data_IF_769993019530
#
_entry.id   IF_769993019530
#
_cell.length_a   1.000
_cell.length_b   1.000
_cell.length_c   1.000
_cell.angle_alpha   90.00
_cell.angle_beta   90.00
_cell.angle_gamma   90.00
#
_symmetry.space_group_name_H-M   'P 1'
#
loop_
_entity.id
_entity.type
_entity.pdbx_description
1 polymer ?
#
# COMPACT_ATOMS: atom_id res chain seq x y z
N UNK A 1 77.34 19.96 -4.51
CA UNK A 1 78.91 19.51 -4.38
C UNK A 1 78.21 18.56 -5.40
N UNK A 2 79.32 19.07 -6.57
CA UNK A 2 79.94 18.51 -7.64
C UNK A 2 79.34 17.43 -8.50
N UNK A 3 78.82 18.31 -10.29
CA UNK A 3 80.12 18.59 -10.99
C UNK A 3 80.56 17.90 -11.84
N UNK A 4 80.35 17.19 -13.04
CA UNK A 4 81.25 17.35 -13.89
C UNK A 4 80.11 16.60 -15.10
N UNK A 5 80.10 18.30 -15.92
CA UNK A 5 80.79 18.43 -17.37
C UNK A 5 81.45 17.00 -18.43
N UNK A 6 80.97 17.45 -19.65
CA UNK A 6 80.63 17.16 -20.51
C UNK A 6 82.36 17.30 -21.34
N UNK A 7 82.97 16.82 -22.21
CA UNK A 7 82.75 16.86 -23.41
C UNK A 7 83.36 15.80 -24.77
N UNK A 8 82.67 15.77 -26.18
CA UNK A 8 83.15 16.13 -27.34
C UNK A 8 82.28 16.02 -28.80
N UNK A 9 82.52 16.77 -28.93
CA UNK A 9 82.10 16.45 -30.63
C UNK A 9 83.28 16.00 -31.37
N UNK A 10 82.95 15.89 -32.76
CA UNK A 10 83.37 16.42 -33.54
C UNK A 10 82.84 16.43 -35.01
N UNK A 11 82.98 17.28 -35.84
CA UNK A 11 82.16 17.15 -36.78
C UNK A 11 82.58 16.17 -38.33
N UNK A 12 81.87 15.74 -39.05
CA UNK A 12 82.45 15.44 -40.56
C UNK A 12 81.53 15.09 -41.29
N UNK A 13 81.00 16.54 -42.32
CA UNK A 13 80.17 16.42 -43.59
C UNK A 13 80.02 15.45 -44.28
N UNK A 14 78.93 15.17 -45.15
CA UNK A 14 79.08 14.72 -46.40
C UNK A 14 78.03 14.89 -47.21
N UNK A 15 77.35 15.77 -48.00
CA UNK A 15 76.49 16.46 -48.38
C UNK A 15 76.37 14.90 -49.64
N UNK A 16 75.19 14.14 -49.81
CA UNK A 16 74.29 13.34 -50.32
C UNK A 16 73.33 14.34 -51.62
N UNK A 17 73.31 14.26 -52.42
CA UNK A 17 72.49 14.86 -53.32
C UNK A 17 70.91 14.77 -53.16
N UNK A 18 69.49 15.54 -53.58
CA UNK A 18 68.66 15.61 -53.10
C UNK A 18 68.05 14.49 -53.97
N UNK A 19 67.61 13.01 -53.62
CA UNK A 19 66.65 11.58 -53.90
C UNK A 19 65.76 12.82 -54.24
N UNK A 20 65.33 12.68 -55.31
CA UNK A 20 63.71 12.99 -55.93
C UNK A 20 62.91 12.01 -55.22
N UNK A 21 62.10 12.39 -54.21
CA UNK A 21 60.95 11.60 -53.94
C UNK A 21 59.90 11.88 -55.38
N UNK A 22 59.85 10.82 -56.09
CA UNK A 22 58.79 10.37 -56.90
C UNK A 22 57.52 10.25 -56.24
N UNK A 23 56.93 11.08 -56.09
CA UNK A 23 55.15 11.39 -55.55
C UNK A 23 54.45 10.71 -56.76
N UNK A 24 54.73 9.24 -57.10
CA UNK A 24 53.79 8.54 -58.21
C UNK A 24 53.20 7.32 -57.15
N UNK A 25 51.79 7.88 -56.49
CA UNK A 25 50.48 6.99 -56.29
C UNK A 25 49.93 7.10 -57.55
N UNK A 26 50.50 6.38 -59.19
CA UNK A 26 49.73 6.53 -60.01
C UNK A 26 48.85 5.62 -59.83
N UNK A 27 47.39 5.72 -59.77
CA UNK A 27 46.49 4.44 -59.37
C UNK A 27 47.01 3.57 -61.13
N UNK A 28 47.23 2.12 -60.49
CA UNK A 28 47.48 0.97 -61.81
C UNK A 28 46.69 1.51 -63.14
N UNK A 29 45.74 1.56 -62.58
CA UNK A 29 44.28 2.08 -63.53
C UNK A 29 44.65 3.27 -64.76
N UNK A 30 45.23 4.08 -64.20
CA UNK A 30 45.26 5.67 -64.78
C UNK A 30 46.47 5.32 -65.72
N UNK A 31 47.81 4.40 -65.37
CA UNK A 31 48.92 3.79 -66.25
C UNK A 31 48.20 3.10 -67.03
N UNK A 32 47.50 2.49 -66.67
CA UNK A 32 46.78 1.70 -68.24
C UNK A 32 46.27 2.42 -69.07
N UNK A 33 45.47 3.31 -68.67
CA UNK A 33 44.59 4.24 -69.31
C UNK A 33 45.63 5.15 -70.07
N UNK A 34 46.39 5.69 -69.77
CA UNK A 34 47.97 6.47 -70.58
C UNK A 34 48.28 5.57 -71.45
N UNK A 35 48.71 4.00 -71.22
CA UNK A 35 49.51 3.03 -71.96
C UNK A 35 48.41 2.95 -73.40
N UNK A 36 47.01 2.78 -73.24
CA UNK A 36 45.88 3.05 -74.26
C UNK A 36 46.19 4.32 -74.93
N UNK A 37 46.28 4.98 -74.34
CA UNK A 37 46.23 6.41 -75.13
C UNK A 37 47.16 6.89 -76.34
N UNK A 38 48.25 5.94 -75.71
CA UNK A 38 49.83 6.21 -76.37
C UNK A 38 49.77 4.93 -77.60
N UNK A 39 48.66 3.90 -77.45
CA UNK A 39 48.57 3.21 -79.31
C UNK A 39 47.91 3.71 -80.48
N UNK A 40 47.91 3.35 -81.16
CA UNK A 40 47.02 3.57 -82.52
C UNK A 40 45.72 2.80 -82.38
N UNK A 41 45.27 2.86 -82.86
CA UNK A 41 43.88 1.84 -82.80
C UNK A 41 43.84 0.84 -84.30
N UNK A 42 43.42 -0.20 -82.87
CA UNK A 42 43.98 -1.42 -83.69
C UNK A 42 45.22 -2.57 -83.78
N UNK A 43 45.66 -2.25 -82.97
CA UNK A 43 47.21 -2.87 -81.93
C UNK A 43 46.45 -3.62 -81.05
N UNK A 44 47.46 -5.08 -81.41
CA UNK A 44 47.10 -6.28 -80.82
C UNK A 44 47.12 -5.98 -78.95
N UNK A 45 48.20 -5.00 -78.71
CA UNK A 45 48.49 -4.98 -77.47
C UNK A 45 47.63 -4.03 -76.80
N UNK A 46 46.42 -3.17 -77.58
CA UNK A 46 45.50 -2.54 -76.73
C UNK A 46 44.61 -4.08 -75.88
N UNK A 47 44.10 -4.93 -76.63
CA UNK A 47 43.62 -6.30 -76.07
C UNK A 47 43.94 -6.44 -75.14
N UNK A 48 45.63 -6.66 -75.16
CA UNK A 48 46.03 -7.23 -73.22
C UNK A 48 46.18 -6.57 -72.55
N UNK A 49 45.90 -4.99 -72.70
CA UNK A 49 46.17 -3.87 -71.80
C UNK A 49 44.30 -3.61 -71.24
N UNK A 50 43.61 -4.19 -71.97
CA UNK A 50 41.85 -4.20 -71.88
C UNK A 50 41.56 -5.28 -70.81
N UNK A 51 42.51 -6.70 -71.10
CA UNK A 51 42.11 -7.35 -70.27
C UNK A 51 43.33 -7.26 -69.08
N UNK A 52 43.92 -6.95 -68.73
CA UNK A 52 44.71 -6.36 -67.93
C UNK A 52 44.30 -5.46 -67.28
N UNK A 53 43.75 -4.46 -67.63
CA UNK A 53 42.82 -3.47 -66.71
C UNK A 53 41.33 -4.35 -65.83
N UNK A 54 40.82 -5.06 -66.72
CA UNK A 54 39.77 -6.04 -66.54
C UNK A 54 39.92 -6.54 -65.21
N UNK A 55 41.45 -7.34 -65.43
CA UNK A 55 41.29 -8.06 -64.13
C UNK A 55 41.92 -7.61 -63.13
N UNK A 56 42.62 -6.24 -63.20
CA UNK A 56 42.63 -5.24 -61.80
C UNK A 56 41.86 -4.31 -61.21
N UNK A 57 41.12 -4.01 -62.25
CA UNK A 57 39.99 -3.79 -61.75
C UNK A 57 38.89 -5.03 -60.76
N UNK A 58 38.95 -6.16 -61.08
CA UNK A 58 37.97 -7.08 -60.69
C UNK A 58 39.09 -7.34 -59.14
N UNK A 59 40.20 -7.38 -59.34
CA UNK A 59 41.12 -8.07 -58.38
C UNK A 59 40.98 -6.49 -56.74
N UNK A 60 40.69 -5.26 -57.26
CA UNK A 60 40.27 -4.22 -56.29
C UNK A 60 38.88 -3.67 -55.99
N UNK A 61 37.98 -4.49 -56.52
CA UNK A 61 36.91 -4.65 -56.23
C UNK A 61 36.43 -5.75 -55.28
N UNK A 62 37.31 -6.63 -55.50
CA UNK A 62 37.17 -8.12 -54.40
C UNK A 62 38.08 -7.33 -53.11
N UNK A 63 39.02 -7.00 -53.61
CA UNK A 63 39.97 -6.58 -52.35
C UNK A 63 38.69 -5.22 -51.39
N UNK A 64 38.46 -4.55 -52.00
CA UNK A 64 37.49 -3.50 -51.42
C UNK A 64 36.51 -4.57 -50.73
N UNK A 65 35.65 -5.66 -51.09
CA UNK A 65 34.68 -6.39 -50.64
C UNK A 65 35.38 -6.87 -49.01
N UNK A 66 36.39 -7.14 -49.57
CA UNK A 66 37.18 -8.52 -48.45
C UNK A 66 37.68 -7.17 -47.03
N UNK A 67 37.81 -6.10 -47.66
CA UNK A 67 37.97 -5.20 -46.35
C UNK A 67 37.20 -4.89 -45.87
N UNK A 68 35.81 -4.50 -46.52
CA UNK A 68 34.37 -4.27 -45.99
C UNK A 68 34.23 -5.54 -45.00
N UNK A 69 34.06 -6.47 -45.18
CA UNK A 69 34.03 -7.77 -44.77
C UNK A 69 35.06 -7.88 -43.51
N UNK A 70 36.22 -8.07 -43.27
CA UNK A 70 37.12 -7.55 -42.83
C UNK A 70 36.74 -6.86 -41.50
N UNK A 71 36.14 -5.25 -42.02
CA UNK A 71 35.94 -4.76 -40.92
C UNK A 71 34.65 -4.98 -40.55
N UNK A 72 33.54 -5.42 -40.96
CA UNK A 72 32.37 -6.31 -40.01
C UNK A 72 32.61 -6.83 -39.06
N UNK A 73 33.32 -7.87 -39.77
CA UNK A 73 34.14 -8.84 -38.79
C UNK A 73 34.81 -8.54 -37.67
N UNK A 74 35.83 -7.53 -37.49
CA UNK A 74 36.70 -7.26 -36.24
C UNK A 74 35.66 -6.17 -35.91
N UNK A 75 34.17 -5.77 -36.14
CA UNK A 75 33.22 -5.53 -35.22
C UNK A 75 32.92 -6.19 -34.74
N UNK A 76 31.70 -7.52 -35.44
CA UNK A 76 31.12 -8.39 -34.42
C UNK A 76 32.11 -8.52 -33.12
N UNK A 77 33.56 -9.29 -33.51
CA UNK A 77 34.98 -9.93 -32.26
C UNK A 77 34.64 -8.81 -31.44
N UNK A 78 34.69 -7.78 -32.29
CA UNK A 78 34.85 -6.70 -30.75
C UNK A 78 33.76 -6.75 -29.92
N UNK A 79 32.37 -6.83 -30.10
CA UNK A 79 31.48 -6.58 -29.40
C UNK A 79 31.10 -7.90 -28.98
N UNK A 80 31.60 -9.21 -29.52
CA UNK A 80 31.81 -10.34 -29.20
C UNK A 80 32.82 -10.60 -27.82
N UNK A 81 34.17 -9.86 -28.06
CA UNK A 81 35.05 -9.88 -26.80
C UNK A 81 34.63 -8.84 -25.53
N UNK A 82 33.96 -7.64 -26.06
CA UNK A 82 33.82 -7.00 -25.22
C UNK A 82 33.92 -7.55 -23.70
N UNK A 83 34.41 -7.04 -22.64
CA UNK A 83 33.87 -7.47 -21.26
C UNK A 83 32.63 -7.37 -21.01
N UNK A 84 32.12 -8.20 -19.62
CA UNK A 84 30.60 -7.62 -19.62
C UNK A 84 30.59 -6.73 -18.12
N UNK A 85 29.87 -5.69 -18.94
CA UNK A 85 29.88 -4.58 -17.87
C UNK A 85 29.05 -5.21 -16.30
N UNK A 86 29.49 -4.35 -15.37
CA UNK A 86 28.60 -4.62 -13.92
C UNK A 86 27.61 -3.65 -13.32
N UNK A 87 26.89 -3.94 -12.97
CA UNK A 87 25.46 -3.89 -12.54
C UNK A 87 26.23 -2.66 -11.03
N UNK A 88 25.86 -1.72 -10.92
CA UNK A 88 26.02 -0.66 -9.89
C UNK A 88 24.98 -0.06 -9.16
N UNK A 89 24.73 0.08 -8.32
CA UNK A 89 24.14 1.79 -7.92
C UNK A 89 24.52 2.69 -7.56
N UNK A 90 23.40 3.76 -7.85
CA UNK A 90 24.14 5.53 -7.56
C UNK A 90 23.96 5.61 -6.49
N UNK A 91 24.64 6.17 -5.77
CA UNK A 91 24.66 7.28 -4.40
C UNK A 91 24.19 8.25 -4.31
N UNK A 92 25.27 9.12 -5.13
CA UNK A 92 25.53 10.48 -5.31
C UNK A 92 25.98 11.00 -6.68
N UNK A 93 25.85 12.13 -7.10
CA UNK A 93 26.79 13.13 -8.39
C UNK A 93 26.96 14.24 -7.69
N UNK A 94 28.57 13.92 -6.96
CA UNK A 94 29.04 15.40 -6.46
C UNK A 94 29.52 16.23 -7.18
N UNK A 95 29.99 16.16 -8.53
CA UNK A 95 30.63 16.64 -9.52
C UNK A 95 30.06 16.57 -10.92
N UNK A 96 29.76 17.26 -12.20
CA UNK A 96 29.49 16.97 -13.26
C UNK A 96 30.39 15.61 -14.20
N UNK A 97 31.27 15.36 -13.60
CA UNK A 97 31.55 14.55 -14.36
C UNK A 97 32.48 13.26 -13.16
N UNK A 98 31.89 13.23 -11.74
CA UNK A 98 32.11 12.07 -11.27
C UNK A 98 31.03 11.58 -10.43
N UNK A 99 30.88 10.32 -10.82
CA UNK A 99 29.42 9.81 -9.47
C UNK A 99 29.99 8.90 -8.51
N UNK A 100 29.19 8.82 -7.19
CA UNK A 100 29.20 7.89 -5.91
C UNK A 100 28.77 6.57 -6.29
N UNK A 101 29.38 5.61 -6.55
CA UNK A 101 28.73 4.28 -6.75
C UNK A 101 28.98 3.20 -5.91
N UNK A 102 27.98 1.90 -5.78
CA UNK A 102 28.14 0.92 -5.23
C UNK A 102 28.48 -0.46 -6.23
N UNK A 103 29.47 -0.68 -6.34
CA UNK A 103 29.54 -2.06 -6.88
C UNK A 103 30.34 -2.99 -6.95
N UNK A 104 29.24 -4.60 -6.39
CA UNK A 104 29.48 -5.53 -5.95
C UNK A 104 29.99 -5.71 -4.38
N UNK A 105 29.24 -5.10 -3.38
CA UNK A 105 28.88 -4.21 -1.72
C UNK A 105 30.33 -3.32 -1.69
N UNK A 106 31.51 -2.47 -2.59
CA UNK A 106 32.15 -1.77 -2.06
C UNK A 106 32.05 -0.40 -3.17
N UNK A 107 31.87 0.74 -2.24
CA UNK A 107 32.10 2.11 -2.83
C UNK A 107 33.04 2.59 -3.53
N UNK A 108 32.67 3.19 -4.86
CA UNK A 108 33.96 3.80 -5.60
C UNK A 108 33.27 5.08 -6.04
N UNK A 109 34.65 6.06 -6.65
CA UNK A 109 34.32 7.35 -7.48
C UNK A 109 34.71 7.21 -8.40
N UNK A 110 32.92 7.05 -9.08
CA UNK A 110 33.61 6.63 -10.63
C UNK A 110 33.28 7.88 -12.06
N UNK A 111 34.09 7.66 -13.12
CA UNK A 111 34.00 8.87 -14.32
C UNK A 111 32.58 8.47 -14.59
N UNK A 112 32.00 9.80 -15.28
CA UNK A 112 30.90 9.54 -16.07
C UNK A 112 31.28 9.84 -17.51
N UNK A 113 30.54 9.02 -18.51
CA UNK A 113 30.34 9.36 -19.93
C UNK A 113 30.09 10.04 -20.25
N UNK A 114 31.20 11.25 -21.03
CA UNK A 114 30.49 12.51 -21.67
C UNK A 114 29.12 12.59 -22.36
N UNK A 115 28.62 11.21 -23.04
CA UNK A 115 28.11 10.87 -23.63
C UNK A 115 26.83 10.59 -22.74
N UNK A 116 26.81 10.65 -22.08
CA UNK A 116 25.10 10.51 -20.92
C UNK A 116 24.75 11.89 -19.93
N UNK A 117 23.86 12.58 -20.21
CA UNK A 117 23.29 13.43 -19.83
C UNK A 117 22.70 13.12 -18.27
N UNK A 118 23.57 13.89 -17.63
CA UNK A 118 23.76 13.85 -15.78
C UNK A 118 22.26 13.65 -15.86
N UNK A 119 21.36 14.40 -16.00
CA UNK A 119 20.04 14.67 -15.67
C UNK A 119 19.31 13.43 -15.49
N UNK A 120 19.52 12.53 -16.34
CA UNK A 120 19.66 11.39 -16.55
C UNK A 120 19.64 10.54 -15.65
N UNK A 121 20.73 10.93 -14.43
CA UNK A 121 21.45 10.24 -13.41
C UNK A 121 20.91 10.37 -12.02
N UNK A 122 19.42 9.74 -11.57
CA UNK A 122 18.90 9.54 -10.50
C UNK A 122 19.76 9.24 -9.68
N UNK A 123 19.49 9.49 -8.32
CA UNK A 123 20.23 8.87 -6.65
C UNK A 123 18.96 7.48 -6.57
N UNK A 124 19.92 6.55 -6.27
CA UNK A 124 18.98 5.48 -6.30
C UNK A 124 18.73 4.18 -7.28
N UNK A 125 19.71 4.33 -8.51
CA UNK A 125 19.17 4.14 -10.45
C UNK A 125 20.38 3.37 -9.87
N UNK A 126 19.68 1.75 -10.39
CA UNK A 126 20.79 0.68 -11.22
C UNK A 126 21.34 1.64 -12.06
N UNK A 127 23.10 1.52 -12.31
CA UNK A 127 23.73 1.67 -13.27
C UNK A 127 24.66 0.86 -14.33
N UNK A 128 25.08 0.96 -15.54
CA UNK A 128 25.69 0.33 -15.94
C UNK A 128 27.62 1.01 -16.04
N UNK A 129 28.17 0.20 -15.58
CA UNK A 129 29.46 0.43 -15.39
C UNK A 129 30.66 -0.69 -16.09
N UNK A 130 31.27 -0.15 -16.95
CA UNK A 130 32.87 -0.99 -17.99
C UNK A 130 33.91 -0.96 -16.76
N UNK A 131 34.79 -2.00 -16.89
CA UNK A 131 35.95 -2.54 -16.26
C UNK A 131 36.84 -1.40 -15.71
N UNK A 132 36.66 -0.27 -16.56
CA UNK A 132 37.53 0.61 -15.90
C UNK A 132 36.42 1.87 -14.74
N UNK A 133 35.65 1.05 -14.23
CA UNK A 133 34.11 1.83 -13.72
C UNK A 133 33.72 3.37 -13.88
N UNK A 134 33.92 3.47 -15.26
CA UNK A 134 33.00 4.38 -16.27
C UNK A 134 32.01 4.26 -16.11
N UNK A 135 30.31 5.33 -15.64
CA UNK A 135 29.36 5.21 -16.08
C UNK A 135 29.01 5.38 -17.53
N UNK A 136 28.29 3.93 -17.61
CA UNK A 136 27.73 4.02 -19.53
C UNK A 136 26.46 4.42 -19.32
N UNK A 137 25.43 3.97 -18.80
CA UNK A 137 24.37 4.21 -18.57
C UNK A 137 23.28 4.05 -17.60
N UNK A 138 22.18 4.67 -17.59
CA UNK A 138 21.16 4.37 -16.25
C UNK A 138 20.28 3.29 -16.82
N UNK A 139 19.70 2.48 -15.67
CA UNK A 139 18.89 1.21 -16.20
C UNK A 139 17.53 1.67 -15.39
N UNK A 140 17.39 2.73 -14.76
CA UNK A 140 16.36 2.73 -13.98
C UNK A 140 16.41 2.30 -12.13
N UNK A 141 15.39 2.13 -11.97
CA UNK A 141 15.29 1.83 -10.19
C UNK A 141 14.95 0.10 -10.19
N UNK A 142 15.73 -0.32 -9.33
CA UNK A 142 15.55 -1.78 -8.94
C UNK A 142 13.38 -1.92 -8.71
N UNK A 143 13.33 -2.80 -8.90
CA UNK A 143 12.03 -3.37 -8.81
C UNK A 143 11.80 -3.92 -7.88
N UNK A 144 12.94 -4.88 -7.74
CA UNK A 144 13.11 -5.71 -6.26
C UNK A 144 13.81 -5.12 -4.64
N UNK A 145 13.42 -5.45 -3.98
CA UNK A 145 13.74 -5.40 -2.65
C UNK A 145 12.63 -5.36 -1.40
N UNK A 146 13.18 -5.13 0.31
CA UNK A 146 12.49 -5.48 1.30
C UNK A 146 11.62 -3.86 1.27
N UNK A 147 10.60 -4.45 1.90
CA UNK A 147 9.65 -3.24 2.43
C UNK A 147 9.84 -3.29 3.84
N UNK A 148 9.73 -2.16 4.10
CA UNK A 148 9.84 -1.63 5.54
C UNK A 148 9.36 -0.60 5.76
N UNK A 149 8.99 -0.77 6.91
CA UNK A 149 8.07 0.84 7.59
C UNK A 149 8.85 1.74 8.56
N UNK A 150 8.62 2.92 8.23
CA UNK A 150 9.54 3.78 8.35
C UNK A 150 8.96 4.00 9.92
N UNK A 151 9.83 4.29 10.88
CA UNK A 151 9.92 4.73 11.98
C UNK A 151 9.48 6.20 12.36
N UNK A 152 10.73 6.91 11.48
CA UNK A 152 10.53 8.10 11.97
C UNK A 152 11.51 9.31 10.75
N UNK A 153 10.86 10.38 10.19
CA UNK A 153 11.68 10.91 8.84
C UNK A 153 13.01 12.08 9.81
N UNK A 154 13.95 11.91 9.79
CA UNK A 154 15.56 12.95 10.03
C UNK A 154 14.77 14.24 9.61
N UNK A 155 15.19 15.38 10.37
CA UNK A 155 15.25 16.82 10.00
C UNK A 155 16.43 16.93 8.33
N UNK A 156 16.96 16.08 8.48
CA UNK A 156 18.07 16.08 7.11
C UNK A 156 17.77 15.35 5.48
N UNK A 157 16.31 15.25 6.14
CA UNK A 157 15.87 13.92 4.41
C UNK A 157 15.85 12.38 4.60
N UNK A 158 16.99 12.20 5.95
CA UNK A 158 16.85 10.76 5.87
C UNK A 158 15.68 10.12 6.73
N UNK A 159 15.50 8.55 6.40
CA UNK A 159 14.40 7.76 7.27
C UNK A 159 15.35 6.55 7.45
N UNK A 160 14.63 6.90 9.50
CA UNK A 160 15.06 5.98 10.01
C UNK A 160 13.84 4.88 9.67
N UNK A 161 14.35 3.76 9.68
CA UNK A 161 13.13 1.93 9.68
C UNK A 161 13.16 1.49 11.15
N UNK A 162 11.68 1.16 11.30
CA UNK A 162 11.71 -0.17 12.43
C UNK A 162 12.23 -1.37 11.74
N UNK A 163 12.72 -1.95 12.95
CA UNK A 163 13.36 -2.84 12.79
C UNK A 163 12.90 -4.07 14.07
N UNK A 164 12.59 -5.35 14.15
CA UNK A 164 12.13 -6.32 14.92
C UNK A 164 13.51 -6.18 15.67
N UNK A 165 12.83 -6.84 17.02
CA UNK A 165 13.92 -7.24 18.49
C UNK A 165 14.92 -7.53 18.03
N UNK A 166 16.02 -6.32 18.15
CA UNK A 166 17.47 -6.30 18.51
C UNK A 166 18.90 -6.65 17.72
N UNK A 167 17.80 -5.80 16.50
CA UNK A 167 18.87 -5.25 15.08
C UNK A 167 18.95 -4.39 15.10
N UNK A 168 20.12 -3.30 15.22
CA UNK A 168 20.24 -1.45 14.84
C UNK A 168 19.35 -1.36 14.19
N UNK A 169 19.13 0.12 14.61
CA UNK A 169 17.77 1.25 13.36
C UNK A 169 18.53 1.24 12.33
N UNK A 170 18.01 0.94 11.21
CA UNK A 170 18.77 1.29 9.96
C UNK A 170 18.34 3.08 9.39
N UNK A 171 19.13 3.77 9.45
CA UNK A 171 19.11 4.88 9.00
C UNK A 171 19.39 4.71 7.19
N UNK A 172 18.63 5.10 6.25
CA UNK A 172 18.72 5.12 4.87
C UNK A 172 18.77 7.27 3.83
N UNK A 173 18.97 7.11 3.39
CA UNK A 173 19.34 8.21 2.24
C UNK A 173 17.85 7.82 1.12
N UNK A 174 16.86 8.97 0.96
CA UNK A 174 15.97 8.84 -0.27
C UNK A 174 16.47 9.06 -1.29
N UNK A 175 15.99 8.14 -2.30
CA UNK A 175 16.22 7.87 -3.60
C UNK A 175 15.32 9.76 -4.10
N UNK A 176 15.57 10.24 -5.42
CA UNK A 176 15.40 11.32 -6.19
C UNK A 176 14.28 11.63 -6.08
N UNK A 177 13.01 10.54 -6.57
CA UNK A 177 11.63 10.40 -6.57
C UNK A 177 10.83 10.24 -5.58
N UNK A 178 11.99 9.78 -3.99
CA UNK A 178 11.48 9.95 -3.08
C UNK A 178 11.48 11.06 -1.89
N UNK A 179 12.84 12.52 -2.35
CA UNK A 179 12.98 13.21 -2.13
C UNK A 179 11.36 14.00 -1.85
N UNK A 180 11.17 14.23 -2.79
CA UNK A 180 9.50 15.00 -2.95
C UNK A 180 8.42 14.57 -2.40
N UNK A 181 8.50 13.12 -1.61
CA UNK A 181 7.19 12.76 -1.17
C UNK A 181 7.04 12.81 0.34
N UNK A 182 5.57 13.17 0.74
CA UNK A 182 5.51 13.46 1.95
C UNK A 182 5.36 11.82 2.59
N UNK A 183 6.66 12.08 3.61
CA UNK A 183 6.59 10.95 4.49
C UNK A 183 5.91 10.81 5.98
N UNK A 184 5.64 9.97 5.98
CA UNK A 184 5.34 9.87 7.53
C UNK A 184 5.58 8.46 8.64
N UNK A 185 5.73 8.66 9.89
CA UNK A 185 5.65 7.27 10.74
C UNK A 185 4.73 6.51 10.21
N UNK A 186 5.06 5.37 10.20
CA UNK A 186 4.31 4.08 9.59
C UNK A 186 3.92 3.92 8.18
N UNK A 187 4.59 4.76 7.03
CA UNK A 187 4.42 4.61 5.43
C UNK A 187 5.18 3.21 5.29
N UNK A 188 5.38 2.46 4.63
CA UNK A 188 5.85 1.28 4.02
C UNK A 188 6.47 1.80 2.44
N UNK A 189 7.82 1.55 2.77
CA UNK A 189 8.89 2.12 1.88
C UNK A 189 9.39 1.24 1.60
N UNK A 190 9.83 0.48 0.12
CA UNK A 190 10.74 -0.30 -0.33
C UNK A 190 12.03 0.54 -0.41
N UNK A 191 13.07 -0.56 -0.21
CA UNK A 191 14.30 -0.49 -0.36
C UNK A 191 15.15 -1.12 -1.34
N UNK A 192 16.41 -0.68 -1.88
CA UNK A 192 17.25 -1.39 -2.66
C UNK A 192 17.48 -2.38 -2.29
N UNK A 193 17.97 -3.71 -2.28
CA UNK A 193 18.46 -5.15 -2.34
C UNK A 193 19.79 -4.70 -1.19
N UNK A 194 20.83 -3.89 -1.53
CA UNK A 194 21.67 -3.76 -0.69
C UNK A 194 21.42 -3.10 0.35
N UNK A 195 21.02 -2.57 1.02
CA UNK A 195 19.99 -1.75 2.26
C UNK A 195 20.47 -0.40 1.93
N UNK A 196 21.01 0.52 0.88
CA UNK A 196 21.31 1.87 0.98
C UNK A 196 20.90 3.07 0.74
N UNK A 197 19.83 2.71 -0.03
CA UNK A 197 18.89 4.08 -0.42
C UNK A 197 17.25 3.32 -0.37
N UNK A 198 16.19 4.14 -0.08
CA UNK A 198 14.90 3.83 0.22
C UNK A 198 14.12 4.87 -1.61
N UNK A 199 13.61 3.33 -1.92
CA UNK A 199 13.40 4.41 -3.46
C UNK A 199 12.09 4.06 -3.75
N UNK A 200 10.86 3.80 -2.98
CA UNK A 200 9.19 3.65 -3.24
C UNK A 200 8.68 3.70 -2.39
N UNK A 201 7.46 4.77 -2.14
CA UNK A 201 6.37 5.01 -1.01
C UNK A 201 5.45 3.94 -1.47
N UNK A 202 5.32 2.92 -0.85
CA UNK A 202 3.77 2.32 -0.91
C UNK A 202 2.45 3.12 0.19
N UNK A 203 1.52 3.08 -0.80
CA UNK A 203 0.40 3.46 0.13
C UNK A 203 0.22 2.78 1.12
N UNK A 204 0.06 2.46 2.17
CA UNK A 204 -0.67 2.04 2.88
C UNK A 204 -1.94 1.38 2.99
N UNK A 205 -2.45 0.45 2.17
CA UNK A 205 -3.84 0.15 1.66
C UNK A 205 -4.05 -0.98 2.59
N UNK A 206 -3.41 -1.71 3.84
CA UNK A 206 -3.58 -2.70 4.90
C UNK A 206 -4.28 -1.45 5.95
N UNK A 207 -3.69 -0.60 6.05
CA UNK A 207 -4.43 0.31 7.25
C UNK A 207 -5.68 1.05 6.39
N UNK A 208 -6.23 1.24 5.10
CA UNK A 208 -7.72 1.25 4.90
C UNK A 208 -8.60 0.21 4.46
N UNK A 209 -8.01 -0.67 4.97
CA UNK A 209 -8.87 -1.81 4.68
C UNK A 209 -9.55 -3.00 5.64
N UNK A 210 -8.82 -2.40 6.95
CA UNK A 210 -9.22 -2.86 8.46
C UNK A 210 -10.35 -2.22 9.19
N UNK A 211 -10.59 -0.74 8.85
CA UNK A 211 -10.89 0.23 9.65
C UNK A 211 -12.04 1.03 8.56
N UNK A 212 -13.43 0.20 8.51
CA UNK A 212 -14.60 1.55 7.83
C UNK A 212 -14.31 2.30 8.37
N UNK A 213 -14.36 3.67 8.09
CA UNK A 213 -14.64 4.80 8.35
C UNK A 213 -16.12 5.60 7.85
N UNK A 214 -16.51 4.99 6.99
CA UNK A 214 -18.24 5.04 6.36
C UNK A 214 -18.85 5.08 7.55
N UNK A 215 -19.97 5.60 7.82
CA UNK A 215 -21.10 5.34 8.72
C UNK A 215 -21.67 4.77 7.96
N UNK A 216 -22.70 3.74 8.20
CA UNK A 216 -23.41 3.11 7.93
C UNK A 216 -24.68 3.41 7.26
N UNK A 217 -25.49 2.66 6.28
CA UNK A 217 -26.64 3.12 5.77
C UNK A 217 -27.93 2.65 6.71
N UNK A 218 -27.66 1.82 7.56
CA UNK A 218 -28.69 0.85 8.27
C UNK A 218 -29.41 1.58 9.40
N UNK A 219 -30.85 1.40 9.08
CA UNK A 219 -31.45 2.37 10.03
C UNK A 219 -32.31 1.31 10.74
N UNK A 220 -32.92 1.80 11.88
CA UNK A 220 -33.99 1.10 12.86
C UNK A 220 -35.02 0.19 12.65
N UNK A 221 -35.40 1.15 11.13
CA UNK A 221 -36.43 0.30 10.84
C UNK A 221 -36.36 -0.89 9.86
N UNK A 222 -34.87 -1.17 9.19
CA UNK A 222 -34.55 -2.45 9.04
C UNK A 222 -34.19 -3.50 9.96
N UNK A 223 -34.60 -3.55 11.22
CA UNK A 223 -34.62 -4.47 12.47
C UNK A 223 -35.49 -4.73 12.79
N UNK A 224 -35.96 -6.41 12.58
CA UNK A 224 -36.99 -6.68 13.03
C UNK A 224 -36.94 -6.67 14.45
N UNK A 225 -37.68 -7.23 15.29
CA UNK A 225 -37.88 -8.38 16.55
C UNK A 225 -36.70 -8.52 17.68
N UNK A 226 -36.00 -7.01 17.47
CA UNK A 226 -35.03 -6.61 18.97
C UNK A 226 -35.89 -5.16 19.32
N UNK A 227 -36.65 -4.83 19.67
CA UNK A 227 -37.29 -3.78 19.94
C UNK A 227 -36.84 -3.60 21.64
N UNK A 228 -36.34 -4.71 23.02
CA UNK A 228 -35.93 -4.50 24.06
C UNK A 228 -34.36 -4.35 23.96
N UNK A 229 -33.74 -4.71 23.04
CA UNK A 229 -32.72 -4.74 22.61
C UNK A 229 -31.95 -2.74 22.25
N UNK A 230 -33.01 -2.57 21.28
CA UNK A 230 -33.40 -1.43 20.53
C UNK A 230 -33.19 0.04 21.58
N UNK A 231 -34.09 -0.65 22.45
CA UNK A 231 -34.79 0.71 23.09
C UNK A 231 -33.63 0.81 24.42
N UNK A 232 -33.42 -0.58 24.63
CA UNK A 232 -31.91 -0.56 25.97
C UNK A 232 -30.67 0.86 25.10
N UNK A 233 -30.28 0.46 24.18
CA UNK A 233 -29.47 1.37 23.55
C UNK A 233 -29.58 2.71 23.35
N UNK A 234 -30.92 2.72 22.43
CA UNK A 234 -31.49 4.23 22.80
C UNK A 234 -31.60 5.35 23.62
N UNK A 235 -31.85 4.50 24.91
CA UNK A 235 -31.98 4.61 26.77
C UNK A 235 -30.58 5.67 26.71
N UNK A 236 -29.47 4.61 26.57
CA UNK A 236 -28.27 4.64 26.82
C UNK A 236 -27.32 5.57 26.21
N UNK A 237 -27.96 5.31 24.80
CA UNK A 237 -26.50 6.27 23.88
C UNK A 237 -27.21 7.68 23.49
N UNK A 238 -28.69 7.41 22.77
CA UNK A 238 -29.31 8.64 22.56
C UNK A 238 -29.84 10.04 23.34
N UNK A 239 -30.41 9.44 24.50
CA UNK A 239 -31.30 10.05 25.68
C UNK A 239 -30.36 10.85 25.99
N UNK A 240 -28.87 10.55 26.51
CA UNK A 240 -28.39 11.37 27.32
C UNK A 240 -27.52 12.49 26.37
N UNK A 241 -27.63 12.15 24.86
CA UNK A 241 -27.06 13.22 24.08
C UNK A 241 -28.07 14.17 23.82
N UNK A 242 -29.42 13.75 23.33
CA UNK A 242 -30.90 14.33 23.18
C UNK A 242 -31.04 15.17 24.54
N UNK A 243 -30.89 14.83 25.58
CA UNK A 243 -31.13 15.50 27.21
C UNK A 243 -29.90 15.77 28.31
N UNK A 244 -28.82 16.57 27.53
CA UNK A 244 -27.73 16.19 28.40
C UNK A 244 -27.59 17.62 29.88
N UNK A 245 -28.81 18.17 29.10
CA UNK A 245 -28.79 19.42 30.90
C UNK A 245 -29.36 18.88 31.60
N UNK A 246 -30.33 17.73 31.39
CA UNK A 246 -31.49 17.07 32.55
C UNK A 246 -29.95 15.78 33.37
N UNK A 247 -29.56 15.12 32.17
CA UNK A 247 -27.96 14.12 32.86
C UNK A 247 -27.33 15.28 33.62
N UNK A 248 -26.61 16.33 33.32
CA UNK A 248 -25.77 16.70 33.87
C UNK A 248 -26.45 17.41 35.29
N UNK A 249 -27.77 17.58 35.18
CA UNK A 249 -28.85 18.63 36.57
C UNK A 249 -29.00 17.13 37.84
N UNK A 250 -29.28 15.65 36.91
CA UNK A 250 -28.84 14.73 38.03
C UNK A 250 -27.46 14.45 38.48
N UNK A 251 -26.48 14.57 37.78
CA UNK A 251 -25.28 14.23 38.20
C UNK A 251 -25.38 12.44 37.30
N UNK A 252 -26.11 12.57 36.26
CA UNK A 252 -25.50 10.70 36.29
C UNK A 252 -24.41 10.19 35.20
N UNK A 253 -23.34 9.18 35.89
CA UNK A 253 -22.74 9.18 34.68
C UNK A 253 -22.90 8.30 33.49
N UNK A 254 -22.47 8.45 32.45
CA UNK A 254 -23.03 7.91 31.47
C UNK A 254 -22.56 6.62 31.37
N UNK A 255 -22.81 5.57 30.58
CA UNK A 255 -21.50 4.34 30.19
C UNK A 255 -20.78 4.65 29.23
N UNK A 256 -20.05 4.56 29.35
CA UNK A 256 -18.87 5.11 28.07
C UNK A 256 -19.06 3.76 27.14
N UNK A 257 -19.21 2.16 27.52
CA UNK A 257 -19.02 0.96 26.88
C UNK A 257 -20.34 -0.04 26.83
N UNK A 258 -20.56 -0.69 26.03
CA UNK A 258 -21.63 -1.77 25.58
C UNK A 258 -21.37 -2.82 25.35
N UNK A 259 -21.68 -3.89 25.98
CA UNK A 259 -21.42 -5.04 25.21
C UNK A 259 -22.80 -5.83 24.25
N UNK A 260 -23.18 -6.32 23.68
CA UNK A 260 -24.30 -6.78 22.67
C UNK A 260 -23.76 -8.21 22.92
N UNK A 261 -24.36 -9.08 23.41
CA UNK A 261 -23.82 -10.53 23.81
C UNK A 261 -25.75 -11.11 23.33
N UNK A 262 -24.99 -12.43 22.61
CA UNK A 262 -26.43 -13.09 22.59
C UNK A 262 -25.77 -14.29 21.40
N UNK A 263 -26.72 -15.18 21.00
CA UNK A 263 -26.54 -16.43 19.78
C UNK A 263 -26.00 -15.85 18.53
N UNK A 264 -24.81 -16.84 17.57
CA UNK A 264 -24.57 -16.27 16.47
C UNK A 264 -25.87 -15.70 15.59
N UNK A 265 -25.67 -15.06 14.30
CA UNK A 265 -27.01 -14.92 13.27
C UNK A 265 -27.89 -14.21 14.02
N UNK A 266 -28.15 -13.78 15.22
CA UNK A 266 -29.07 -12.80 15.85
C UNK A 266 -29.23 -10.89 15.95
N UNK A 267 -28.40 -10.75 14.45
CA UNK A 267 -28.17 -9.41 14.24
C UNK A 267 -27.31 -8.19 15.11
N UNK A 268 -26.09 -8.39 15.56
CA UNK A 268 -25.58 -7.74 16.76
C UNK A 268 -24.84 -6.87 16.41
N UNK A 269 -24.36 -7.36 14.96
CA UNK A 269 -23.53 -6.42 13.85
C UNK A 269 -24.49 -5.14 13.37
N UNK A 270 -26.00 -5.86 12.92
CA UNK A 270 -26.72 -5.04 12.41
C UNK A 270 -26.80 -3.55 13.80
N UNK A 271 -27.24 -4.51 14.70
CA UNK A 271 -27.98 -3.19 15.73
C UNK A 271 -26.67 -2.12 16.17
N UNK A 272 -25.68 -2.39 15.97
CA UNK A 272 -24.44 -1.99 16.43
C UNK A 272 -24.19 -0.65 15.05
N UNK A 273 -24.83 -1.55 14.05
CA UNK A 273 -24.15 -0.43 12.50
C UNK A 273 -25.75 0.68 12.55
N UNK A 274 -26.60 -0.04 12.87
CA UNK A 274 -27.62 1.26 13.32
C UNK A 274 -27.60 2.64 14.47
N UNK A 275 -27.16 1.53 15.18
CA UNK A 275 -27.00 2.54 16.65
C UNK A 275 -25.98 3.91 16.09
N UNK A 276 -24.65 3.56 15.81
CA UNK A 276 -23.68 4.52 15.01
C UNK A 276 -24.71 5.14 13.81
N UNK A 277 -25.16 4.78 12.73
CA UNK A 277 -26.00 5.39 11.92
C UNK A 277 -26.82 6.47 12.61
N UNK A 278 -27.90 5.97 13.77
CA UNK A 278 -28.80 7.06 14.18
C UNK A 278 -28.18 8.31 14.76
N UNK A 279 -26.95 7.31 15.52
CA UNK A 279 -26.27 8.78 16.65
C UNK A 279 -25.29 9.92 15.65
N UNK A 280 -24.86 9.27 14.16
CA UNK A 280 -24.27 10.11 13.26
C UNK A 280 -25.86 10.89 12.72
N UNK A 281 -27.45 10.72 12.88
CA UNK A 281 -28.28 11.11 12.32
C UNK A 281 -28.37 12.35 13.71
N UNK A 282 -28.80 12.52 14.70
CA UNK A 282 -29.06 13.50 15.89
C UNK A 282 -27.94 14.22 15.89
N UNK A 283 -26.62 13.81 15.82
CA UNK A 283 -25.61 14.69 15.72
C UNK A 283 -25.77 15.89 15.01
N UNK A 284 -26.00 15.60 13.63
CA UNK A 284 -25.75 16.58 11.92
C UNK A 284 -27.66 17.33 12.78
N UNK A 285 -28.69 16.60 13.20
CA UNK A 285 -30.02 17.13 13.59
C UNK A 285 -30.09 18.51 14.71
N UNK A 286 -28.68 18.09 15.53
CA UNK A 286 -28.76 18.69 16.79
C UNK A 286 -28.05 19.94 16.53
N UNK A 287 -27.40 20.03 15.37
CA UNK A 287 -26.05 20.90 14.57
C UNK A 287 -27.30 22.10 13.80
N UNK A 288 -27.96 21.81 13.33
CA UNK A 288 -29.17 22.53 12.61
C UNK A 288 -30.00 23.77 13.67
N UNK A 289 -30.07 23.27 14.87
CA UNK A 289 -30.37 23.52 15.95
C UNK A 289 -29.98 24.94 16.69
N UNK A 290 -28.68 24.20 16.80
CA UNK A 290 -27.51 24.63 17.94
C UNK A 290 -26.65 26.26 17.64
N UNK A 291 -26.65 25.90 15.99
CA UNK A 291 -26.22 26.90 14.94
C UNK A 291 -27.07 28.22 15.26
N UNK A 292 -28.18 28.80 15.99
CA UNK A 292 -28.85 29.61 16.28
C UNK A 292 -28.61 30.17 17.66
N UNK A 293 -28.06 29.27 18.42
CA UNK A 293 -27.95 29.82 19.91
C UNK A 293 -26.42 30.16 20.68
N UNK A 294 -25.67 29.89 19.90
CA UNK A 294 -24.18 30.37 19.98
C UNK A 294 -23.44 30.47 21.79
N UNK A 295 -23.83 29.44 22.20
CA UNK A 295 -24.17 29.08 23.98
C UNK A 295 -23.15 27.98 24.47
N UNK A 296 -22.37 26.81 23.22
CA UNK A 296 -21.70 25.61 23.32
C UNK A 296 -20.22 26.05 24.07
N UNK A 297 -19.73 25.49 24.59
CA UNK A 297 -18.02 25.43 25.26
C UNK A 297 -17.58 23.89 24.81
N UNK A 298 -18.09 23.63 24.13
CA UNK A 298 -17.31 22.02 23.33
C UNK A 298 -17.76 22.38 21.79
N UNK A 299 -16.43 21.77 20.85
CA UNK A 299 -16.52 22.14 19.09
C UNK A 299 -18.03 21.46 19.34
N UNK A 300 -18.59 22.17 18.02
CA UNK A 300 -19.63 21.01 17.47
C UNK A 300 -19.31 19.60 16.91
N UNK A 301 -19.53 19.01 17.37
CA UNK A 301 -19.72 17.04 16.50
C UNK A 301 -20.24 17.65 15.12
N UNK A 302 -19.75 17.87 14.19
CA UNK A 302 -19.70 17.69 12.86
C UNK A 302 -20.22 16.36 12.05
N UNK A 303 -20.28 15.27 12.28
CA UNK A 303 -20.22 14.48 11.56
C UNK A 303 -19.75 12.98 12.72
N UNK A 304 -20.35 11.53 12.49
CA UNK A 304 -19.96 10.58 12.89
C UNK A 304 -18.85 9.91 12.19
N UNK A 305 -18.08 9.29 12.76
CA UNK A 305 -16.73 8.53 12.32
C UNK A 305 -17.49 6.65 12.94
N UNK A 306 -17.35 6.12 12.02
CA UNK A 306 -17.58 4.53 12.37
C UNK A 306 -16.61 3.87 12.38
N UNK A 307 -15.79 3.28 13.06
CA UNK A 307 -14.52 2.24 13.04
C UNK A 307 -14.69 0.94 13.54
N UNK A 308 -15.02 0.43 12.89
CA UNK A 308 -15.33 -1.39 12.90
C UNK A 308 -13.89 -1.98 12.49
N UNK A 309 -13.89 -2.85 13.32
CA UNK A 309 -13.33 -4.05 13.37
C UNK A 309 -13.96 -5.26 13.74
N UNK A 310 -13.14 -6.16 13.19
CA UNK A 310 -13.28 -8.21 13.60
C UNK A 310 -12.19 -8.62 14.45
N UNK A 311 -12.84 -8.98 15.68
CA UNK A 311 -11.50 -9.52 17.12
C UNK A 311 -10.67 -10.21 16.41
N UNK A 312 -10.89 -11.33 15.18
CA UNK A 312 -9.73 -12.52 14.66
C UNK A 312 -8.93 -11.38 13.81
N UNK A 313 -9.31 -10.47 12.75
CA UNK A 313 -8.45 -9.89 12.22
C UNK A 313 -7.53 -9.26 13.15
N UNK A 314 -7.40 -8.93 14.34
CA UNK A 314 -6.35 -8.38 15.22
C UNK A 314 -5.71 -9.61 15.43
N UNK A 315 -5.92 -10.60 15.91
CA UNK A 315 -5.33 -11.46 16.12
C UNK A 315 -4.79 -12.76 15.49
N UNK A 316 -4.62 -12.34 13.64
CA UNK A 316 -4.10 -12.65 12.51
C UNK A 316 -2.71 -11.63 12.62
N UNK A 317 -2.55 -10.90 13.47
CA UNK A 317 -0.79 -10.24 13.08
C UNK A 317 -0.12 -10.84 13.87
N UNK A 318 1.09 -10.51 13.83
CA UNK A 318 2.49 -11.00 14.32
C UNK A 318 2.48 -10.19 16.02
N UNK A 319 3.33 -10.82 16.88
CA UNK A 319 3.68 -10.37 18.34
C UNK A 319 3.81 -9.08 18.16
N UNK A 320 2.85 -8.18 18.72
CA UNK A 320 3.16 -6.61 19.00
C UNK A 320 2.28 -5.44 18.09
N UNK A 321 2.04 -6.39 16.79
CA UNK A 321 0.49 -5.76 15.58
C UNK A 321 -0.29 -5.38 16.33
N UNK A 322 -0.68 -6.44 17.05
CA UNK A 322 -2.11 -6.55 17.85
C UNK A 322 -2.34 -5.20 18.55
N UNK A 323 -1.27 -5.01 19.45
CA UNK A 323 -1.27 -3.86 20.67
C UNK A 323 -1.02 -2.89 19.70
N UNK A 324 -0.70 -3.00 18.40
CA UNK A 324 -0.49 -1.10 17.65
C UNK A 324 -1.83 -1.09 16.70
N UNK A 325 -2.64 -2.38 16.67
CA UNK A 325 -3.49 -1.93 16.07
C UNK A 325 -4.82 -1.39 17.12
N UNK A 326 -4.74 -2.00 18.24
CA UNK A 326 -5.61 -0.85 19.13
C UNK A 326 -5.14 -0.03 19.23
N UNK A 327 -3.67 0.53 19.75
CA UNK A 327 -3.68 1.85 20.24
C UNK A 327 -3.87 2.59 18.73
N UNK A 328 -3.73 2.13 17.48
CA UNK A 328 -4.30 2.57 16.67
C UNK A 328 -5.36 3.40 16.38
N UNK A 329 -6.80 2.26 17.03
CA UNK A 329 -7.55 2.63 16.73
C UNK A 329 -8.38 3.44 18.08
N UNK A 330 -7.37 3.09 19.30
CA UNK A 330 -7.87 4.62 19.68
C UNK A 330 -7.32 5.81 19.64
N UNK A 331 -6.34 5.73 18.78
CA UNK A 331 -5.47 7.22 18.43
C UNK A 331 -6.90 7.58 17.28
N UNK A 332 -6.96 7.01 16.38
CA UNK A 332 -7.95 7.72 15.32
C UNK A 332 -8.99 7.95 15.97
N UNK A 333 -9.61 7.47 16.96
CA UNK A 333 -10.75 7.83 17.32
C UNK A 333 -10.73 9.11 18.16
N UNK A 334 -9.82 9.11 18.74
CA UNK A 334 -9.04 10.61 19.27
C UNK A 334 -9.33 11.92 18.18
N UNK A 335 -8.04 11.04 17.18
CA UNK A 335 -8.48 12.36 16.04
C UNK A 335 -9.25 12.48 15.48
N UNK A 336 -10.47 12.18 15.12
CA UNK A 336 -11.99 12.19 14.93
C UNK A 336 -12.16 12.75 15.57
N UNK A 337 -12.24 12.70 16.76
CA UNK A 337 -13.07 13.65 18.25
C UNK A 337 -12.56 15.19 17.82
N UNK A 338 -10.98 15.20 17.75
CA UNK A 338 -10.79 16.57 17.56
C UNK A 338 -11.11 17.39 16.52
N UNK A 339 -11.53 16.45 15.69
CA UNK A 339 -11.92 17.25 14.33
C UNK A 339 -13.66 17.25 14.33
N UNK A 340 -14.24 17.34 15.55
CA UNK A 340 -15.17 17.75 15.72
C UNK A 340 -16.67 16.20 15.47
N UNK A 341 -15.68 15.09 14.90
CA UNK A 341 -16.27 13.79 14.73
C UNK A 341 -17.37 13.48 16.31
N UNK A 342 -18.17 12.62 16.20
CA UNK A 342 -18.08 11.43 17.65
C UNK A 342 -17.58 10.29 16.62
N UNK A 343 -16.48 9.33 17.34
CA UNK A 343 -16.05 8.54 16.88
C UNK A 343 -17.15 7.32 17.73
N UNK A 344 -17.11 6.31 16.56
CA UNK A 344 -17.86 4.71 17.30
C UNK A 344 -17.09 3.80 16.90
N UNK A 345 -16.62 2.97 18.18
CA UNK A 345 -15.63 1.65 18.09
C UNK A 345 -16.72 0.74 18.12
N UNK A 346 -16.90 -0.15 17.06
CA UNK A 346 -17.65 -1.24 17.00
C UNK A 346 -16.37 -2.21 16.67
N UNK A 347 -16.51 -3.20 18.26
CA UNK A 347 -15.71 -4.71 17.92
C UNK A 347 -16.35 -5.78 17.71
N UNK A 348 -16.72 -6.44 16.41
CA UNK A 348 -17.19 -7.46 16.48
C UNK A 348 -16.16 -8.94 17.02
N UNK A 349 -17.14 -9.87 17.30
CA UNK A 349 -16.48 -11.47 17.86
C UNK A 349 -15.40 -10.96 19.04
N UNK A 350 -15.53 -9.96 20.04
CA UNK A 350 -14.77 -9.15 21.11
C UNK A 350 -14.34 -10.62 21.86
N UNK A 351 -14.87 -11.79 21.73
CA UNK A 351 -14.20 -12.70 22.83
C UNK A 351 -12.66 -13.42 22.35
N UNK A 352 -12.66 -12.81 21.14
CA UNK A 352 -11.70 -13.73 20.32
C UNK A 352 -10.10 -12.68 20.90
N UNK A 353 -10.57 -11.41 21.04
CA UNK A 353 -9.52 -10.87 21.79
C UNK A 353 -9.06 -10.50 22.65
N UNK A 354 -10.03 -10.41 23.43
CA UNK A 354 -10.35 -9.89 24.84
C UNK A 354 -10.71 -10.72 25.93
N UNK A 355 -10.24 -11.93 25.12
CA UNK A 355 -10.88 -13.46 25.98
C UNK A 355 -10.17 -13.76 26.94
N UNK A 356 -11.02 -14.62 27.89
CA UNK A 356 -10.01 -14.92 29.26
C UNK A 356 -8.85 -16.27 29.57
N UNK A 357 -7.80 -15.64 30.33
CA UNK A 357 -6.49 -16.80 29.96
C UNK A 357 -6.86 -17.95 29.98
N UNK A 358 -8.44 -19.29 30.13
CA UNK A 358 -8.30 -20.05 30.10
C UNK A 358 -7.69 -21.24 29.08
N UNK A 359 -7.29 -20.47 28.03
CA UNK A 359 -7.00 -21.64 26.90
C UNK A 359 -5.28 -21.84 26.85
N UNK A 360 -4.73 -22.81 27.37
CA UNK A 360 -3.09 -22.95 27.36
C UNK A 360 -2.42 -22.86 26.37
N UNK A 361 -2.96 -22.81 25.55
CA UNK A 361 -2.52 -23.22 23.54
C UNK A 361 -2.04 -21.47 22.90
N UNK A 362 -2.73 -20.44 23.36
CA UNK A 362 -2.69 -19.27 22.60
C UNK A 362 -1.31 -18.74 23.26
N UNK A 363 -0.21 -18.22 22.64
CA UNK A 363 1.03 -17.32 23.03
C UNK A 363 0.38 -16.63 23.88
N UNK A 364 0.69 -16.07 24.96
CA UNK A 364 1.41 -14.63 25.44
C UNK A 364 0.58 -13.39 25.12
N UNK A 365 -0.02 -13.46 23.70
CA UNK A 365 -0.98 -12.02 23.33
C UNK A 365 -2.14 -11.22 24.00
N UNK A 366 -3.00 -12.53 24.51
CA UNK A 366 -4.20 -11.87 25.25
C UNK A 366 -3.37 -10.95 26.41
N UNK A 367 -2.15 -11.59 26.91
CA UNK A 367 -1.82 -11.40 28.44
C UNK A 367 -1.60 -10.06 28.24
N UNK A 368 -0.86 -9.14 27.35
CA UNK A 368 -0.74 -7.57 27.04
C UNK A 368 -2.28 -6.81 26.37
N UNK A 369 -2.78 -7.72 25.54
CA UNK A 369 -3.83 -6.96 24.63
C UNK A 369 -5.01 -6.48 25.72
N UNK A 370 -5.82 -7.15 26.62
CA UNK A 370 -6.49 -6.70 27.55
C UNK A 370 -5.90 -5.69 28.74
N UNK A 371 -5.17 -5.73 29.17
CA UNK A 371 -4.50 -4.74 30.16
C UNK A 371 -4.15 -3.21 29.48
N UNK A 372 -3.88 -3.55 28.28
CA UNK A 372 -4.05 -2.14 27.53
C UNK A 372 -5.08 -1.75 26.87
N UNK A 373 -6.18 -2.53 26.43
CA UNK A 373 -7.30 -2.04 25.70
C UNK A 373 -8.41 -1.31 26.67
N UNK A 374 -7.83 -2.21 28.32
CA UNK A 374 -8.63 -1.45 29.61
C UNK A 374 -7.67 0.05 30.14
N UNK A 375 -6.42 0.36 29.68
CA UNK A 375 -5.86 1.25 29.77
C UNK A 375 -6.54 1.94 28.79
N UNK A 376 -6.41 2.35 27.80
CA UNK A 376 -7.17 3.14 26.51
C UNK A 376 -8.46 3.71 26.71
N UNK A 377 -9.23 2.83 27.03
CA UNK A 377 -10.90 2.71 27.87
C UNK A 377 -10.85 3.65 28.88
N UNK A 378 -9.78 3.32 29.91
CA UNK A 378 -9.29 4.28 31.16
C UNK A 378 -9.82 5.77 30.89
N UNK A 379 -8.42 6.10 29.70
CA UNK A 379 -8.10 7.41 29.20
C UNK A 379 -9.40 8.33 28.57
N UNK A 380 -10.72 7.65 28.55
CA UNK A 380 -11.45 8.36 27.94
C UNK A 380 -12.50 8.83 29.10
N UNK A 381 -12.87 10.36 29.07
CA UNK A 381 -13.55 10.56 29.75
C UNK A 381 -14.86 10.73 30.12
N UNK A 382 -15.25 10.99 29.01
CA UNK A 382 -16.63 10.82 28.91
C UNK A 382 -17.29 10.05 27.36
N UNK A 383 -18.96 9.90 27.61
CA UNK A 383 -19.37 9.05 25.86
C UNK A 383 -19.05 10.03 25.08
N UNK A 384 -19.38 11.50 24.69
CA UNK A 384 -19.12 12.75 24.52
C UNK A 384 -17.59 12.68 23.27
N UNK A 385 -16.89 11.66 23.92
CA UNK A 385 -15.55 11.77 23.68
C UNK A 385 -15.46 10.27 22.78
N UNK A 386 -15.90 8.76 22.73
CA UNK A 386 -15.43 7.82 21.96
C UNK A 386 -16.97 7.03 22.51
N UNK A 387 -17.63 6.54 21.81
CA UNK A 387 -18.98 5.14 22.24
C UNK A 387 -18.33 4.01 21.56
N UNK A 388 -18.21 2.94 23.00
CA UNK A 388 -17.42 1.70 22.57
C UNK A 388 -18.97 0.45 22.91
N UNK A 389 -18.92 -0.17 21.59
CA UNK A 389 -20.00 -1.13 21.15
C UNK A 389 -18.92 -2.55 21.09
N UNK A 390 -18.40 -3.46 22.06
CA UNK A 390 -18.19 -4.83 21.81
C UNK A 390 -19.44 -5.76 21.62
N UNK A 391 -19.64 -6.25 20.30
CA UNK A 391 -20.13 -7.99 19.84
C UNK A 391 -19.97 -8.95 20.31
N UNK A 392 -20.53 -10.12 21.09
CA UNK A 392 -20.13 -11.14 21.36
C UNK A 392 -21.06 -12.35 21.46
N UNK A 393 -20.35 -13.89 20.69
CA UNK A 393 -21.51 -14.77 20.95
C UNK A 393 -20.99 -15.96 22.21
N UNK A 394 -20.19 -15.01 23.06
CA UNK A 394 -19.45 -15.82 23.90
C UNK A 394 -19.23 -14.92 24.88
N UNK A 395 -20.19 -14.02 25.77
CA UNK A 395 -20.03 -13.02 26.64
C UNK A 395 -19.33 -13.94 28.02
N UNK A 396 -19.43 -15.23 28.20
CA UNK A 396 -18.56 -15.94 29.39
C UNK A 396 -17.02 -16.31 29.23
N UNK A 397 -16.54 -15.80 27.73
CA UNK A 397 -15.27 -15.66 27.03
C UNK A 397 -14.30 -14.73 27.61
N UNK A 398 -15.21 -12.95 27.58
CA UNK A 398 -15.03 -12.02 27.72
C UNK A 398 -13.70 -11.77 28.98
N UNK A 399 -12.83 -11.06 29.18
CA UNK A 399 -12.22 -10.78 30.32
C UNK A 399 -12.89 -10.19 31.77
N UNK A 400 -13.58 -10.21 33.25
CA UNK A 400 -14.26 -9.58 33.55
C UNK A 400 -13.43 -7.99 33.57
N UNK A 401 -12.18 -8.10 33.45
CA UNK A 401 -11.52 -6.35 33.93
C UNK A 401 -12.23 -5.63 32.81
N UNK A 402 -12.61 -5.75 31.72
CA UNK A 402 -13.41 -5.33 30.55
C UNK A 402 -14.23 -4.79 30.81
N UNK A 403 -15.27 -5.65 31.84
CA UNK A 403 -16.55 -5.47 32.24
C UNK A 403 -16.98 -4.90 33.51
N UNK A 404 -15.64 -4.08 34.09
CA UNK A 404 -15.95 -3.54 35.05
C UNK A 404 -17.07 -2.01 35.12
N UNK A 405 -17.26 -1.62 35.53
CA UNK A 405 -17.87 -0.12 36.01
C UNK A 405 -16.63 0.80 35.48
N UNK A 406 -17.02 1.83 34.96
CA UNK A 406 -16.63 2.54 33.72
C UNK A 406 -15.80 2.29 32.71
N UNK A 407 -16.02 1.05 32.43
CA UNK A 407 -15.31 0.86 31.33
C UNK A 407 -16.58 0.32 29.89
N UNK A 408 -16.66 -1.25 30.19
CA UNK A 408 -18.15 -1.81 29.77
C UNK A 408 -19.27 -1.90 30.99
N UNK A 409 -19.93 -0.97 30.96
CA UNK A 409 -21.33 -0.63 31.72
C UNK A 409 -22.14 -1.04 31.63
N UNK A 410 -22.71 -1.44 30.51
CA UNK A 410 -24.20 -1.77 29.80
C UNK A 410 -24.02 -3.22 29.12
N UNK A 411 -24.62 -4.12 29.47
CA UNK A 411 -24.61 -5.41 28.74
C UNK A 411 -26.04 -5.65 28.63
N UNK A 412 -26.28 -5.82 27.05
CA UNK A 412 -27.61 -5.60 26.31
C UNK A 412 -27.32 -7.28 25.44
N UNK A 413 -28.57 -8.29 26.43
CA UNK A 413 -28.90 -8.99 25.38
C UNK A 413 -29.61 -9.26 24.38
N UNK A 414 -28.98 -9.83 23.16
CA UNK A 414 -29.62 -9.63 22.00
C UNK A 414 -30.41 -10.96 21.68
N UNK A 415 -31.36 -11.01 22.10
CA UNK A 415 -32.10 -12.93 22.23
C UNK A 415 -32.51 -13.29 20.73
N UNK A 416 -32.68 -14.79 20.49
CA UNK A 416 -33.00 -15.37 19.59
C UNK A 416 -34.56 -14.89 19.53
N UNK A 417 -35.65 -14.30 17.82
CA UNK A 417 -36.51 -14.35 17.41
C UNK A 417 -37.53 -15.08 18.13
N UNK A 418 -38.67 -14.72 18.75
CA UNK A 418 -39.48 -15.36 18.89
C UNK A 418 -40.35 -15.29 17.93
N UNK A 419 -41.71 -15.84 17.73
CA UNK A 419 -42.30 -16.05 16.21
C UNK A 419 -43.26 -14.81 16.27
N UNK A 420 -43.28 -13.81 16.64
CA UNK A 420 -43.79 -12.67 16.79
C UNK A 420 -42.78 -11.67 15.92
N UNK A 421 -41.48 -11.62 16.47
CA UNK A 421 -40.07 -10.88 16.50
C UNK A 421 -39.87 -11.69 14.74
N UNK A 422 -39.84 -13.32 14.76
CA UNK A 422 -39.96 -13.94 12.97
C UNK A 422 -40.73 -12.87 12.28
N UNK A 423 -41.62 -12.57 12.40
CA UNK A 423 -42.96 -12.17 11.40
C UNK A 423 -42.31 -10.86 11.23
N UNK A 424 -42.03 -9.61 12.21
CA UNK A 424 -41.12 -8.43 12.06
C UNK A 424 -40.15 -8.86 11.36
N UNK A 425 -39.07 -9.53 11.44
CA UNK A 425 -37.84 -9.96 10.49
C UNK A 425 -38.06 -10.10 9.17
N UNK A 426 -39.32 -11.29 8.89
CA UNK A 426 -39.30 -11.59 7.46
C UNK A 426 -40.20 -10.67 7.09
N UNK A 427 -40.90 -9.45 7.23
CA UNK A 427 -41.65 -8.57 6.95
C UNK A 427 -40.54 -7.31 6.06
N UNK A 428 -39.24 -7.38 6.72
CA UNK A 428 -38.49 -6.17 6.39
C UNK A 428 -37.40 -7.18 5.21
N UNK A 429 -37.41 -7.97 4.96
CA UNK A 429 -37.02 -8.49 3.63
C UNK A 429 -37.85 -9.61 2.87
N UNK A 430 -39.29 -9.36 2.81
CA UNK A 430 -39.91 -9.74 1.64
C UNK A 430 -41.07 -8.61 1.33
N UNK A 431 -40.32 -7.67 0.36
CA UNK A 431 -41.03 -6.37 0.23
C UNK A 431 -42.07 -6.56 0.23
N UNK A 432 -42.75 -5.41 -0.39
CA UNK A 432 -44.33 -5.38 -1.11
C UNK A 432 -44.03 -5.43 -2.13
N UNK A 433 -43.18 -5.21 -3.11
CA UNK A 433 -42.68 -5.44 -4.42
C UNK A 433 -42.77 -6.80 -4.48
N UNK A 434 -42.17 -7.96 -4.21
CA UNK A 434 -42.33 -9.38 -3.89
C UNK A 434 -43.73 -10.23 -5.13
N UNK A 435 -42.99 -10.73 -6.23
CA UNK A 435 -44.02 -11.71 -7.14
C UNK A 435 -44.73 -12.51 -6.25
N UNK A 436 -45.84 -12.35 -6.11
CA UNK A 436 -46.89 -12.99 -5.34
C UNK A 436 -47.84 -14.56 -6.22
N UNK A 437 -47.65 -15.34 -6.17
CA UNK A 437 -48.71 -16.40 -6.70
C UNK A 437 -50.07 -16.07 -7.03
N UNK A 438 -50.81 -16.42 -8.42
CA UNK A 438 -52.11 -15.67 -8.22
C UNK A 438 -53.00 -16.45 -7.81
N UNK A 439 -52.63 -17.71 -7.17
CA UNK A 439 -53.52 -17.94 -6.11
C UNK A 439 -53.57 -17.92 -5.30
N UNK A 440 -52.31 -17.77 -4.42
CA UNK A 440 -52.74 -16.87 -3.03
C UNK A 440 -53.41 -15.43 -3.05
N UNK A 441 -53.04 -14.39 -4.66
CA UNK A 441 -53.55 -13.44 -4.26
C UNK A 441 -54.79 -13.72 -4.30
N UNK A 442 -55.69 -14.54 -5.02
CA UNK A 442 -57.47 -14.99 -5.12
C UNK A 442 -57.85 -15.70 -4.00
N UNK A 443 -56.87 -16.48 -3.21
CA UNK A 443 -57.19 -16.52 -1.59
C UNK A 443 -57.35 -15.63 -0.86
N UNK A 444 -56.73 -14.25 -0.67
CA UNK A 444 -56.60 -13.41 -0.07
C UNK A 444 -57.51 -11.86 -0.37
N UNK A 445 -58.61 -12.28 -1.14
CA UNK A 445 -59.07 -11.27 -1.96
C UNK A 445 -58.11 -10.13 -2.80
N UNK A 446 -57.69 -10.68 -3.59
CA UNK A 446 -56.33 -9.51 -4.53
C UNK A 446 -55.77 -8.48 -3.68
N UNK A 447 -56.05 -8.61 -2.46
CA UNK A 447 -54.96 -7.89 -1.31
C UNK A 447 -53.60 -8.22 -1.57
N UNK A 448 -52.58 -7.67 -2.19
CA UNK A 448 -51.34 -8.18 -2.27
C UNK A 448 -50.61 -7.94 -0.87
N UNK A 449 -50.83 -6.79 0.11
CA UNK A 449 -50.26 -6.90 1.48
C UNK A 449 -51.19 -7.94 2.79
N UNK A 450 -52.09 -8.49 2.40
CA UNK A 450 -53.05 -9.46 2.93
C UNK A 450 -52.06 -10.92 2.66
N UNK A 451 -52.19 -11.59 1.35
CA UNK A 451 -51.68 -12.33 0.68
C UNK A 451 -50.35 -12.69 1.41
N UNK A 452 -49.16 -11.70 1.35
CA UNK A 452 -47.44 -10.99 1.67
C UNK A 452 -48.03 -11.63 3.41
N UNK A 453 -49.07 -11.15 4.30
CA UNK A 453 -48.51 -11.64 5.57
C UNK A 453 -49.13 -12.75 5.94
N UNK A 454 -49.97 -13.77 4.67
CA UNK A 454 -49.94 -15.14 4.78
C UNK A 454 -49.17 -15.88 4.99
N UNK A 455 -48.31 -15.31 3.42
CA UNK A 455 -46.90 -15.94 3.41
C UNK A 455 -46.00 -16.07 4.46
N UNK A 456 -45.75 -14.72 5.07
CA UNK A 456 -45.03 -14.27 6.56
C UNK A 456 -45.25 -15.83 7.71
N UNK A 457 -46.97 -15.76 7.86
CA UNK A 457 -47.44 -16.63 8.91
C UNK A 457 -47.20 -18.29 8.61
N UNK A 458 -47.66 -18.50 7.23
CA UNK A 458 -47.29 -19.66 7.09
C UNK A 458 -45.96 -20.34 7.00
N UNK A 459 -44.85 -18.94 6.35
CA UNK A 459 -43.41 -19.84 6.66
C UNK A 459 -43.17 -19.26 8.21
N UNK A 460 -43.41 -18.87 8.68
CA UNK A 460 -42.97 -18.38 10.26
C UNK A 460 -43.59 -19.51 10.92
N UNK A 461 -44.37 -20.20 11.07
CA UNK A 461 -45.41 -21.37 11.60
C UNK A 461 -44.69 -22.66 11.23
N UNK A 462 -44.32 -23.04 9.59
CA UNK A 462 -43.28 -24.19 9.18
C UNK A 462 -42.00 -24.20 10.26
N UNK A 463 -41.51 -22.83 10.40
CA UNK A 463 -40.39 -22.76 11.38
C UNK A 463 -40.30 -23.18 12.44
N UNK A 464 -41.43 -22.84 13.21
CA UNK A 464 -41.82 -22.78 14.77
C UNK A 464 -42.39 -24.49 14.99
N UNK A 465 -43.11 -25.34 14.44
CA UNK A 465 -43.45 -26.19 13.80
C UNK A 465 -42.65 -27.68 14.24
N UNK A 466 -41.80 -27.18 13.23
CA UNK A 466 -40.39 -28.33 13.17
C UNK A 466 -39.60 -28.32 14.18
N UNK A 467 -40.11 -26.87 15.26
CA UNK A 467 -38.83 -27.23 16.43
C UNK A 467 -39.40 -27.67 17.83
N UNK A 468 -41.11 -28.36 17.96
CA UNK A 468 -41.29 -29.00 18.97
C UNK A 468 -40.67 -30.57 19.29
N UNK A 469 -39.48 -30.96 18.20
CA UNK A 469 -38.61 -31.86 18.20
C UNK A 469 -37.55 -31.96 18.83
N UNK A 470 -36.87 -31.03 20.09
CA UNK A 470 -35.35 -30.77 20.04
C UNK A 470 -34.20 -30.17 19.28
N UNK A 471 -34.86 -29.40 18.06
CA UNK A 471 -33.62 -28.63 17.41
C UNK A 471 -34.54 -27.04 17.53
N UNK A 472 -33.49 -26.16 18.47
CA UNK A 472 -33.45 -25.17 17.73
C UNK A 472 -33.21 -24.55 16.47
N UNK A 473 -33.48 -24.00 15.32
CA UNK A 473 -33.17 -23.50 14.46
C UNK A 473 -32.87 -21.38 14.69
N UNK A 474 -31.22 -21.56 14.35
CA UNK A 474 -30.90 -20.60 13.82
C UNK A 474 -31.38 -19.60 12.81
N UNK A 475 -31.87 -18.83 12.45
CA UNK A 475 -32.08 -18.29 11.24
C UNK A 475 -31.23 -18.01 10.75
N UNK A 476 -30.46 -18.18 9.92
CA UNK A 476 -28.80 -17.41 9.94
C UNK A 476 -29.34 -16.33 8.73
N UNK A 477 -29.59 -15.22 8.89
CA UNK A 477 -29.36 -14.44 7.45
C UNK A 477 -28.05 -14.29 6.91
N UNK A 478 -28.00 -14.56 5.80
CA UNK A 478 -26.96 -13.82 4.71
C UNK A 478 -27.31 -13.06 4.33
N UNK A 479 -26.17 -11.84 4.59
CA UNK A 479 -25.76 -10.80 4.04
C UNK A 479 -25.74 -10.54 2.75
#
# INVERSE_FOLDING_TARGET
MSDHRNPDQPESGGQQPPRREASASSDPIELIEECLAAFPDGDPRQTLLYKLRHVITAQSVAQDRRDTELKKLNEVVAKLTAPANRVGLLLEVPADAVARIVVGGAEYYANIDPRLPVEDLKIGTQILVNEAYTVIKALGYDRNGPVLKVAEVLPDGRIRFEQDMGRQALILQRSSDLLGADLKAGDEVRIEPTHRIAIEKFENRQARTHLLDEVPSVTWAQIGGQHQAIEAIRKAIEYPLLHADTFTKYQFTQPKGFLLYGPPGCGKTLIGQAAAASLAQLVRESQGQAAADGTSKNPPVTSGAFLHIKGPEILNMWLGESERIVRDLFAKARARRKEGALPFIFIDEAESVLGTRRSMRSFNINNTLVPMFCAEMDGIESLHDVVIILASNRPDLIDPAVLRPGRIDRKIKVARPSREAAVEILAVYLTPSLPLDCELLEQNGQDHEAARRAVIEQVVDSLFTRTDQNRVLSIRLRN
#
